data_IF_077253177550
#
_entry.id   IF_077253177550
#
_cell.length_a   1.000
_cell.length_b   1.000
_cell.length_c   1.000
_cell.angle_alpha   90.00
_cell.angle_beta   90.00
_cell.angle_gamma   90.00
#
_symmetry.space_group_name_H-M   'P 1'
#
loop_
_entity.id
_entity.type
_entity.pdbx_description
1 polymer ?
#
# COMPACT_ATOMS: atom_id res chain seq x y z
N UNK A 1 -0.89 13.66 16.43
CA UNK A 1 -0.66 12.74 14.75
C UNK A 1 -0.75 13.73 13.95
N UNK A 2 0.29 13.30 12.81
CA UNK A 2 0.59 14.36 12.33
C UNK A 2 0.52 13.72 10.94
N UNK A 3 -0.14 14.58 9.71
CA UNK A 3 -0.38 13.87 8.94
C UNK A 3 1.03 14.37 7.40
N UNK A 4 1.82 14.31 7.68
CA UNK A 4 2.78 14.68 7.12
C UNK A 4 3.91 13.82 5.84
N UNK A 5 3.62 12.27 6.33
CA UNK A 5 3.94 11.48 5.12
C UNK A 5 2.90 11.67 4.11
N UNK A 6 3.78 10.98 2.93
CA UNK A 6 3.22 10.99 1.82
C UNK A 6 3.24 9.97 1.06
N UNK A 7 2.11 8.56 0.72
CA UNK A 7 2.15 7.27 0.12
C UNK A 7 1.47 7.28 -1.30
N UNK A 8 2.01 6.69 -2.19
CA UNK A 8 1.34 6.42 -3.56
C UNK A 8 0.67 4.91 -3.84
N UNK A 9 -0.47 4.54 -3.62
CA UNK A 9 -1.31 3.30 -3.99
C UNK A 9 -0.98 3.25 -5.43
N UNK A 10 -0.52 2.23 -5.97
CA UNK A 10 -0.83 1.99 -7.23
C UNK A 10 -1.46 0.72 -7.39
N UNK A 11 -2.64 0.56 -8.47
CA UNK A 11 -3.57 0.11 -9.49
C UNK A 11 -2.65 -0.65 -10.38
N UNK A 12 -2.64 -1.59 -10.72
CA UNK A 12 -2.46 -2.39 -12.18
C UNK A 12 -3.61 -2.53 -13.01
N UNK A 13 -4.08 -1.81 -14.20
CA UNK A 13 -4.75 -2.70 -14.62
C UNK A 13 -3.76 -3.05 -16.06
N UNK A 14 -4.85 -4.48 -16.10
CA UNK A 14 -3.96 -5.46 -17.19
C UNK A 14 -4.16 -4.71 -18.44
N UNK A 15 -3.15 -4.92 -18.96
CA UNK A 15 -2.83 -4.47 -20.87
C UNK A 15 -3.46 -5.46 -21.44
N UNK A 16 -4.12 -5.38 -22.57
CA UNK A 16 -5.51 -6.41 -23.21
C UNK A 16 -5.35 -6.12 -24.78
N UNK A 17 -5.73 -6.67 -25.69
CA UNK A 17 -6.23 -6.42 -27.25
C UNK A 17 -7.48 -5.68 -27.06
N UNK A 18 -7.17 -4.64 -27.97
CA UNK A 18 -8.10 -3.92 -28.59
C UNK A 18 -8.53 -4.19 -30.20
N UNK A 19 -10.12 -5.06 -29.85
CA UNK A 19 -10.38 -5.76 -31.28
C UNK A 19 -10.61 -4.14 -32.15
N UNK A 20 -10.91 -2.85 -31.51
CA UNK A 20 -11.52 -1.63 -32.20
C UNK A 20 -10.15 -1.01 -33.23
N UNK A 21 -9.50 -1.16 -32.32
CA UNK A 21 -8.49 -0.34 -32.60
C UNK A 21 -7.19 -1.52 -33.34
N UNK A 22 -7.13 -2.92 -33.29
CA UNK A 22 -6.14 -3.90 -33.69
C UNK A 22 -4.51 -3.92 -33.25
N UNK A 23 -4.76 -3.47 -31.68
CA UNK A 23 -3.56 -3.05 -31.15
C UNK A 23 -3.58 -3.69 -29.62
N UNK A 24 -2.25 -3.95 -28.89
CA UNK A 24 -2.46 -4.72 -27.73
C UNK A 24 -2.08 -3.38 -26.46
N UNK A 25 -3.35 -2.84 -25.88
CA UNK A 25 -2.75 -1.84 -24.41
C UNK A 25 -1.57 -2.64 -23.95
N UNK A 26 -0.87 -1.96 -23.41
CA UNK A 26 -0.03 -1.54 -22.59
C UNK A 26 -0.61 -2.01 -21.20
N UNK A 27 -0.23 -2.71 -19.81
CA UNK A 27 -0.61 -2.47 -18.75
C UNK A 27 -0.05 -1.43 -18.20
N UNK A 28 -1.27 -0.71 -17.63
CA UNK A 28 -1.13 1.21 -17.29
C UNK A 28 -1.20 1.19 -15.61
N UNK A 29 -0.73 2.18 -15.07
CA UNK A 29 -0.57 2.35 -13.33
C UNK A 29 -1.60 3.29 -13.23
N UNK A 30 -2.62 3.46 -12.29
CA UNK A 30 -3.52 3.88 -11.87
C UNK A 30 -2.77 4.32 -10.17
N UNK A 31 -2.20 5.68 -10.05
CA UNK A 31 -1.42 6.38 -8.84
C UNK A 31 -2.39 7.26 -8.21
N UNK A 32 -2.63 7.12 -6.98
CA UNK A 32 -3.09 7.77 -6.02
C UNK A 32 -2.68 7.89 -4.96
N UNK A 33 -1.91 9.20 -4.46
CA UNK A 33 -1.11 9.81 -3.77
C UNK A 33 -1.65 10.45 -2.36
N UNK A 34 -1.69 10.13 -1.12
CA UNK A 34 -2.27 10.49 -0.14
C UNK A 34 -1.70 10.80 0.76
N UNK A 35 -2.01 11.73 1.85
CA UNK A 35 -1.23 12.29 2.93
C UNK A 35 -1.49 11.12 4.25
N UNK A 36 -0.68 10.86 4.92
CA UNK A 36 -0.66 9.64 5.91
C UNK A 36 0.08 9.90 7.40
N UNK A 37 -0.27 9.39 8.19
CA UNK A 37 0.24 8.83 9.47
C UNK A 37 1.42 7.40 9.32
N UNK A 38 2.65 7.81 9.40
CA UNK A 38 3.16 6.48 9.48
C UNK A 38 4.14 6.02 10.26
N UNK A 39 3.82 4.98 10.86
CA UNK A 39 5.36 4.30 12.00
C UNK A 39 5.42 3.33 12.00
N UNK A 40 6.54 3.03 12.49
CA UNK A 40 7.41 1.76 11.99
C UNK A 40 6.61 0.62 12.99
N UNK A 41 6.35 -0.64 12.74
CA UNK A 41 6.12 -1.84 13.36
C UNK A 41 6.90 -2.04 14.02
N UNK A 42 7.16 -1.61 15.19
CA UNK A 42 8.58 -2.69 16.24
C UNK A 42 8.79 -3.90 16.48
N UNK A 43 10.08 -4.42 16.64
CA UNK A 43 10.10 -5.90 16.32
C UNK A 43 9.26 -6.96 16.77
N UNK A 44 9.20 -6.74 18.38
CA UNK A 44 8.36 -7.11 19.21
C UNK A 44 6.69 -7.64 18.93
N UNK A 45 6.20 -6.49 18.03
CA UNK A 45 4.84 -6.86 17.46
C UNK A 45 4.89 -7.29 15.90
N UNK A 46 5.98 -7.33 15.69
CA UNK A 46 6.20 -7.72 14.08
C UNK A 46 6.15 -9.48 14.57
N UNK A 47 6.90 -9.74 15.13
CA UNK A 47 7.14 -11.73 15.95
C UNK A 47 5.43 -11.93 16.66
N UNK A 48 4.75 -10.74 17.12
CA UNK A 48 4.00 -11.28 18.18
C UNK A 48 2.56 -11.54 16.71
N UNK A 49 2.93 -10.76 15.70
CA UNK A 49 1.48 -10.90 15.05
C UNK A 49 1.86 -11.58 13.26
N UNK A 50 3.17 -11.53 13.16
CA UNK A 50 3.37 -12.25 12.02
C UNK A 50 4.59 -13.41 12.21
N UNK A 51 4.90 -13.87 13.24
CA UNK A 51 5.79 -14.82 13.64
C UNK A 51 7.11 -14.57 12.84
N UNK A 52 7.61 -13.50 12.28
CA UNK A 52 8.77 -12.80 12.00
C UNK A 52 9.03 -11.11 11.75
N UNK A 53 10.16 -10.78 12.39
CA UNK A 53 10.92 -9.58 12.30
C UNK A 53 11.55 -9.44 11.45
N UNK A 54 12.34 -10.05 10.85
CA UNK A 54 13.16 -9.82 9.53
C UNK A 54 12.87 -8.88 8.43
N UNK A 55 10.96 -8.94 8.28
CA UNK A 55 10.42 -8.45 7.11
C UNK A 55 10.45 -6.61 7.73
N UNK A 56 10.99 -5.33 7.31
CA UNK A 56 10.58 -4.20 7.57
C UNK A 56 9.01 -3.60 7.20
N UNK A 57 7.99 -3.37 8.87
CA UNK A 57 6.88 -3.49 8.38
C UNK A 57 6.81 -1.73 8.90
N UNK A 58 5.33 -1.33 8.20
CA UNK A 58 5.31 0.13 8.61
C UNK A 58 3.51 0.17 8.34
N UNK A 59 2.88 0.64 9.53
CA UNK A 59 1.95 1.02 10.03
C UNK A 59 1.53 2.27 9.21
N UNK A 60 0.33 2.03 8.51
CA UNK A 60 -0.20 3.20 7.86
C UNK A 60 -1.36 3.81 7.97
N UNK A 61 -1.64 5.07 8.89
CA UNK A 61 -2.93 5.24 9.71
C UNK A 61 -3.73 6.35 8.43
N UNK A 62 -4.57 6.21 7.62
CA UNK A 62 -5.32 7.41 6.68
C UNK A 62 -6.10 8.28 7.42
N UNK A 63 -6.13 9.07 7.11
CA UNK A 63 -7.11 10.44 7.23
C UNK A 63 -8.68 9.80 6.95
N UNK A 64 -9.07 9.51 6.23
CA UNK A 64 -10.21 8.78 5.29
C UNK A 64 -9.88 7.12 4.89
N UNK A 65 -10.69 6.25 5.44
CA UNK A 65 -10.83 5.07 4.67
C UNK A 65 -10.48 5.47 2.73
N UNK A 66 -9.07 4.55 2.09
CA UNK A 66 -9.27 4.55 1.17
C UNK A 66 -9.65 2.65 0.76
N UNK A 67 -11.07 2.92 0.26
CA UNK A 67 -11.95 2.00 -0.76
C UNK A 67 -11.54 1.45 -2.01
N UNK A 68 -10.94 2.11 -3.00
CA UNK A 68 -10.44 1.83 -4.26
C UNK A 68 -9.59 0.45 -3.87
N UNK A 69 -9.74 -0.22 -5.14
CA UNK A 69 -8.70 -1.75 -5.37
C UNK A 69 -6.84 -0.93 -5.74
N UNK A 70 -6.15 -1.67 -4.92
CA UNK A 70 -4.73 -0.62 -5.22
C UNK A 70 -4.19 -2.39 -5.01
N UNK A 71 -2.71 -2.79 -6.09
CA UNK A 71 -1.83 -3.70 -5.78
C UNK A 71 -0.91 -3.33 -4.58
N UNK A 72 0.02 -2.46 -4.87
CA UNK A 72 0.98 -1.95 -4.17
C UNK A 72 1.02 -0.64 -3.85
N UNK A 73 2.19 -0.02 -2.70
CA UNK A 73 2.10 1.29 -2.10
C UNK A 73 3.44 1.86 -2.05
N UNK A 74 4.07 2.55 -3.14
CA UNK A 74 4.89 3.35 -2.33
C UNK A 74 4.87 4.27 -1.98
N UNK A 75 6.66 4.35 -0.57
CA UNK A 75 6.68 5.30 0.46
C UNK A 75 8.00 6.09 0.03
N UNK A 76 8.20 6.70 -0.07
CA UNK A 76 9.91 7.15 -0.17
C UNK A 76 10.82 6.26 -1.32
N UNK A 77 9.80 6.19 -2.30
CA UNK A 77 10.18 5.12 -3.71
C UNK A 77 10.73 3.95 -3.11
N UNK A 78 10.79 3.34 -2.29
CA UNK A 78 10.31 1.51 -1.62
C UNK A 78 8.99 1.06 -1.80
N UNK A 79 9.15 0.47 -2.86
CA UNK A 79 7.91 -0.18 -2.71
C UNK A 79 7.48 -1.47 -1.59
N UNK A 80 6.03 -0.99 -1.42
CA UNK A 80 5.61 -1.89 -0.18
C UNK A 80 4.29 -2.72 -0.45
N UNK A 81 3.77 -3.77 0.24
CA UNK A 81 2.80 -4.68 -0.43
C UNK A 81 1.81 -5.04 1.02
N UNK A 82 0.43 -5.06 0.99
CA UNK A 82 -0.29 -5.39 2.05
C UNK A 82 -0.37 -6.36 2.43
N UNK A 83 0.51 -6.33 4.13
CA UNK A 83 0.26 -7.50 4.42
C UNK A 83 -0.52 -7.59 5.55
N UNK A 84 -1.90 -6.45 6.15
CA UNK A 84 -2.90 -6.75 7.01
C UNK A 84 -3.63 -5.61 7.25
N UNK A 85 -4.84 -5.32 7.28
CA UNK A 85 -5.34 -4.33 8.26
C UNK A 85 -5.89 -3.75 9.37
N UNK A 86 -6.02 -3.08 9.77
CA UNK A 86 -7.33 -3.25 11.35
C UNK A 86 -8.00 -1.88 11.33
N UNK A 87 -9.34 -1.80 11.22
CA UNK A 87 -10.22 -0.91 11.20
C UNK A 87 -10.78 -0.45 12.58
N UNK A 88 -10.52 0.82 13.15
CA UNK A 88 -10.82 0.90 14.69
C UNK A 88 -11.64 2.23 13.90
N UNK A 89 -12.81 2.31 15.01
CA UNK A 89 -14.04 3.45 14.64
C UNK A 89 -13.81 4.27 13.62
N UNK A 90 -13.93 3.58 12.41
CA UNK A 90 -14.20 4.10 11.20
C UNK A 90 -12.53 4.84 10.18
N UNK A 91 -11.67 4.63 11.31
CA UNK A 91 -10.23 4.83 10.64
C UNK A 91 -9.75 3.63 10.52
N UNK A 92 -9.48 3.54 9.15
CA UNK A 92 -8.18 2.40 8.34
C UNK A 92 -6.73 1.94 8.79
N UNK A 93 -6.33 1.83 9.61
CA UNK A 93 -4.96 1.34 9.06
C UNK A 93 -4.54 0.01 8.85
N UNK A 94 -3.33 0.58 8.01
CA UNK A 94 -2.83 -0.62 7.00
C UNK A 94 -1.62 -1.30 7.39
N UNK A 95 -1.36 -2.23 7.19
CA UNK A 95 -0.17 -3.07 7.92
C UNK A 95 0.46 -3.40 6.66
N UNK A 96 1.70 -2.60 6.02
CA UNK A 96 2.56 -3.00 5.31
C UNK A 96 3.69 -3.14 5.48
N UNK A 97 4.52 -4.16 4.15
CA UNK A 97 5.64 -5.22 4.24
C UNK A 97 6.24 -4.51 2.92
N UNK A 98 7.75 -4.08 3.24
CA UNK A 98 8.77 -3.84 2.34
C UNK A 98 9.00 -5.56 1.25
N UNK A 99 8.63 -4.82 -0.15
CA UNK A 99 8.97 -5.88 -1.45
C UNK A 99 10.78 -5.20 -1.78
N UNK A 100 11.62 -6.48 -1.26
CA UNK A 100 12.75 -5.90 -1.77
C UNK A 100 12.38 -6.50 -3.29
N UNK A 101 13.02 -5.41 -4.37
CA UNK A 101 12.68 -5.89 -5.33
C UNK A 101 14.07 -6.75 -5.99
#
# INVERSE_FOLDING_TARGET
MRYLDRITFVRLTPGGYDPTLGEDKPQTEIKTTLDVSITDLGTDRAQALFGDYKKKRKVIRLLRPYKEPWDYLYYKDVKYQFASHTDLKGKQTLIVEEVKQ
#
